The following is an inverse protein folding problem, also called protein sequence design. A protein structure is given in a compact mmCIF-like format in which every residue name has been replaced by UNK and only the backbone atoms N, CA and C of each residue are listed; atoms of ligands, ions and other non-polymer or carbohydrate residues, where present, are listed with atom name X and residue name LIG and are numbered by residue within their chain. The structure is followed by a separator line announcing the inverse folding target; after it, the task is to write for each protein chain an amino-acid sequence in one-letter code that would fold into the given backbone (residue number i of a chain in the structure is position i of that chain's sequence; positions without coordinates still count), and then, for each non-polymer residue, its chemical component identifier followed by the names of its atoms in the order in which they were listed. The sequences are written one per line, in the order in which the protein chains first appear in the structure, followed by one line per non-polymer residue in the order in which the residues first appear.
data_IF_951895307385
#
_entry.id   IF_951895307385
#
_cell.length_a   1.000
_cell.length_b   1.000
_cell.length_c   1.000
_cell.angle_alpha   90.00
_cell.angle_beta   90.00
_cell.angle_gamma   90.00
#
_symmetry.space_group_name_H-M   'P 1'
#
loop_
_entity.id
_entity.type
_entity.pdbx_description
1 polymer ?
#
# COMPACT_ATOMS: atom_id res chain seq x y z
N UNK A 1 -14.73 26.00 -16.69
CA UNK A 1 -15.27 25.72 -15.46
C UNK A 1 -14.38 26.24 -14.11
N UNK A 2 -14.56 27.51 -13.54
CA UNK A 2 -13.86 27.97 -12.29
C UNK A 2 -14.69 27.40 -11.26
N UNK A 3 -13.72 26.17 -10.43
CA UNK A 3 -14.11 25.31 -9.19
C UNK A 3 -14.88 26.27 -8.22
N UNK A 4 -16.14 26.36 -7.47
CA UNK A 4 -15.76 26.87 -5.94
C UNK A 4 -14.97 26.22 -5.25
N UNK A 5 -14.19 26.97 -4.37
CA UNK A 5 -13.18 26.85 -3.38
C UNK A 5 -14.03 25.97 -1.81
N UNK A 6 -13.45 24.81 -1.54
CA UNK A 6 -14.48 23.81 -0.59
C UNK A 6 -13.97 24.77 0.82
N UNK A 7 -14.70 25.93 1.25
CA UNK A 7 -14.79 26.47 2.27
C UNK A 7 -16.07 26.48 3.21
N UNK A 8 -16.22 25.56 3.56
CA UNK A 8 -17.69 25.78 4.87
C UNK A 8 -16.78 25.62 5.94
N UNK A 9 -16.85 26.65 6.72
CA UNK A 9 -16.52 26.49 8.75
C UNK A 9 -17.54 26.18 9.45
N UNK A 10 -18.58 25.99 9.18
CA UNK A 10 -19.90 25.35 9.76
C UNK A 10 -20.44 23.81 8.96
N UNK A 11 -21.28 22.98 9.95
CA UNK A 11 -22.01 22.31 9.27
C UNK A 11 -23.06 22.59 8.75
N UNK A 12 -24.13 23.74 9.36
CA UNK A 12 -24.92 24.27 8.74
C UNK A 12 -24.56 25.11 7.30
N UNK A 13 -23.89 25.46 7.26
CA UNK A 13 -23.06 26.33 5.99
C UNK A 13 -22.79 25.19 4.81
N UNK A 14 -22.33 23.83 5.55
CA UNK A 14 -22.18 22.73 4.41
C UNK A 14 -23.64 21.92 3.90
N UNK A 15 -24.48 21.99 5.00
CA UNK A 15 -25.80 21.74 4.65
C UNK A 15 -26.90 22.12 3.69
N UNK A 16 -26.59 24.13 3.62
CA UNK A 16 -27.04 24.58 3.20
C UNK A 16 -26.86 24.70 1.61
N UNK A 17 -25.46 24.43 1.38
CA UNK A 17 -24.94 24.02 0.68
C UNK A 17 -25.34 22.74 -0.60
N UNK A 18 -25.69 21.64 0.24
CA UNK A 18 -25.50 20.50 -0.22
C UNK A 18 -27.28 20.81 -0.97
N UNK A 19 -28.56 20.94 0.28
CA UNK A 19 -29.83 21.67 -0.36
C UNK A 19 -29.57 22.39 -1.75
N UNK A 20 -28.76 23.42 -1.65
CA UNK A 20 -28.62 24.39 -2.81
C UNK A 20 -28.52 23.59 -4.29
N UNK A 21 -27.90 22.66 -3.96
CA UNK A 21 -27.15 22.09 -5.10
C UNK A 21 -28.21 20.95 -5.78
N UNK A 22 -29.18 20.40 -4.63
CA UNK A 22 -30.34 19.61 -4.84
C UNK A 22 -29.86 18.13 -5.08
N UNK A 23 -28.38 18.01 -4.02
CA UNK A 23 -28.02 16.48 -3.80
C UNK A 23 -28.07 16.29 -2.22
N UNK A 24 -28.32 14.37 -2.17
CA UNK A 24 -28.70 14.34 -1.32
C UNK A 24 -26.92 13.63 -0.66
N UNK A 25 -26.73 13.77 0.82
CA UNK A 25 -25.47 13.82 1.28
C UNK A 25 -25.68 14.09 2.63
N UNK A 26 -25.86 12.54 3.39
CA UNK A 26 -26.71 12.30 4.62
C UNK A 26 -24.83 12.98 5.58
N UNK A 27 -25.30 13.66 6.38
CA UNK A 27 -24.30 13.99 7.71
C UNK A 27 -24.69 13.58 9.19
N UNK A 28 -23.62 13.06 9.62
CA UNK A 28 -24.16 12.86 10.99
C UNK A 28 -22.80 13.45 12.00
N UNK A 29 -22.87 13.35 13.44
CA UNK A 29 -21.81 13.61 14.50
C UNK A 29 -22.05 12.25 14.91
N UNK A 30 -22.32 11.02 15.07
CA UNK A 30 -22.29 9.87 15.38
C UNK A 30 -21.05 9.47 14.89
N UNK A 31 -19.94 9.98 15.59
CA UNK A 31 -18.67 8.86 15.31
C UNK A 31 -18.47 7.06 15.68
N UNK A 32 -19.53 7.03 16.52
CA UNK A 32 -19.70 5.55 16.96
C UNK A 32 -19.32 4.56 15.94
N UNK A 33 -19.38 4.69 14.47
CA UNK A 33 -19.25 3.64 13.60
C UNK A 33 -17.28 3.32 13.30
N UNK A 34 -17.10 4.28 13.47
CA UNK A 34 -15.21 4.95 13.57
C UNK A 34 -14.71 3.84 14.17
N UNK A 35 -15.09 4.01 16.06
CA UNK A 35 -14.77 3.07 16.83
C UNK A 35 -15.05 1.92 16.86
N UNK A 36 -15.65 1.10 16.09
CA UNK A 36 -16.42 0.14 16.21
C UNK A 36 -14.88 -1.10 15.87
N UNK A 37 -14.57 -2.44 16.68
CA UNK A 37 -13.39 -2.69 16.01
C UNK A 37 -13.55 -3.89 14.49
N UNK A 38 -13.06 -3.98 13.75
CA UNK A 38 -13.25 -4.66 12.22
C UNK A 38 -12.93 -6.16 12.37
N UNK A 39 -13.34 -6.86 11.80
CA UNK A 39 -12.63 -8.20 11.19
C UNK A 39 -12.44 -8.22 10.33
N UNK A 40 -11.05 -8.59 10.12
CA UNK A 40 -10.32 -8.92 8.93
C UNK A 40 -9.54 -10.44 9.16
N UNK A 41 -10.27 -11.00 8.40
CA UNK A 41 -10.07 -12.31 8.02
C UNK A 41 -9.98 -13.09 9.36
N UNK A 42 -8.19 -13.56 9.99
CA UNK A 42 -8.34 -14.24 11.44
C UNK A 42 -8.17 -12.86 12.51
N UNK A 43 -7.40 -11.93 11.54
CA UNK A 43 -7.46 -10.65 12.64
C UNK A 43 -8.67 -9.67 13.16
N UNK A 44 -8.40 -9.03 14.04
CA UNK A 44 -9.53 -7.78 14.44
C UNK A 44 -8.54 -6.25 14.51
N UNK A 45 -9.26 -6.06 13.62
CA UNK A 45 -8.22 -4.01 13.84
C UNK A 45 -9.04 -3.41 14.97
N UNK A 46 -8.74 -2.73 15.91
CA UNK A 46 -9.45 -2.31 17.47
C UNK A 46 -10.11 -1.21 17.37
N UNK A 47 -10.39 -0.65 15.48
CA UNK A 47 -11.48 0.81 15.25
C UNK A 47 -11.22 0.08 13.46
N UNK A 48 -12.45 1.48 13.10
CA UNK A 48 -12.78 1.22 11.64
C UNK A 48 -11.98 1.88 10.48
N UNK A 49 -10.86 3.06 11.21
CA UNK A 49 -9.94 4.20 10.48
C UNK A 49 -8.68 2.92 10.09
N UNK A 50 -8.29 2.70 8.87
CA UNK A 50 -7.26 2.34 8.27
C UNK A 50 -6.61 3.72 7.65
N UNK A 51 -5.07 3.34 7.25
CA UNK A 51 -3.73 3.95 6.50
C UNK A 51 -4.04 3.62 5.60
N UNK A 52 -4.08 4.45 4.37
CA UNK A 52 -4.24 3.43 2.87
C UNK A 52 -2.64 3.46 2.63
N UNK A 53 -2.42 2.53 1.46
CA UNK A 53 -0.86 2.20 1.14
C UNK A 53 0.15 3.38 0.10
N UNK A 54 0.32 4.67 0.44
CA UNK A 54 0.34 5.64 -0.04
C UNK A 54 2.56 5.20 -0.13
N UNK A 55 2.78 5.00 -1.38
CA UNK A 55 4.22 5.30 -1.45
C UNK A 55 5.13 6.39 -1.29
N UNK A 56 6.06 6.55 -0.50
CA UNK A 56 6.92 7.72 0.37
C UNK A 56 8.05 7.51 -0.55
N UNK A 57 8.62 6.65 -1.89
CA UNK A 57 9.69 6.78 -2.46
C UNK A 57 10.93 6.98 -1.59
N UNK A 58 11.33 6.80 -0.59
CA UNK A 58 11.86 7.00 0.45
C UNK A 58 12.49 6.11 0.92
N UNK A 59 12.91 4.72 0.50
CA UNK A 59 13.49 3.67 0.67
C UNK A 59 15.16 3.75 0.82
N UNK A 60 15.96 2.78 1.21
CA UNK A 60 17.26 2.73 0.28
C UNK A 60 17.24 2.33 -0.71
N UNK A 61 18.35 1.92 -1.69
CA UNK A 61 18.39 1.82 -2.73
C UNK A 61 18.60 0.10 -2.98
N UNK A 62 18.77 -0.39 -1.81
CA UNK A 62 18.61 -1.75 -1.81
C UNK A 62 17.25 -2.21 -1.13
N UNK A 63 16.56 -1.90 -0.84
CA UNK A 63 15.04 -1.61 -0.61
C UNK A 63 14.47 -1.72 0.47
N UNK A 64 15.44 -1.50 1.85
CA UNK A 64 14.80 -1.00 3.09
C UNK A 64 14.38 0.18 3.37
N UNK A 65 13.10 -0.14 4.84
CA UNK A 65 13.04 1.11 5.14
C UNK A 65 13.87 1.83 5.50
N UNK A 66 13.60 3.42 4.59
CA UNK A 66 14.62 4.58 4.91
C UNK A 66 14.07 5.25 6.25
N UNK A 67 14.64 6.44 6.90
CA UNK A 67 14.97 7.22 7.94
C UNK A 67 13.54 7.10 7.61
N UNK A 68 13.05 8.41 6.35
CA UNK A 68 12.32 9.16 6.11
C UNK A 68 10.50 8.56 6.11
N UNK A 69 10.97 6.71 5.81
CA UNK A 69 9.64 5.62 5.73
C UNK A 69 9.30 5.07 7.26
N UNK A 70 10.51 5.33 7.89
CA UNK A 70 10.47 4.81 9.40
C UNK A 70 9.67 5.91 10.22
N UNK A 71 10.00 7.29 9.99
CA UNK A 71 9.51 8.75 10.43
C UNK A 71 8.15 8.31 10.26
N UNK A 72 8.04 8.04 8.74
CA UNK A 72 6.28 8.39 8.58
C UNK A 72 5.22 7.36 9.14
N UNK A 73 5.79 5.82 9.49
CA UNK A 73 4.90 4.99 9.89
C UNK A 73 4.67 5.15 11.35
N UNK A 74 5.61 5.34 12.13
CA UNK A 74 5.76 6.02 13.49
C UNK A 74 4.47 7.13 13.53
N UNK A 75 4.76 8.05 12.73
CA UNK A 75 3.14 9.11 12.52
C UNK A 75 2.35 8.06 12.65
N UNK A 76 2.06 7.34 11.36
CA UNK A 76 1.16 6.69 11.29
C UNK A 76 0.53 5.45 12.61
N UNK A 77 1.25 4.87 13.05
CA UNK A 77 0.99 4.25 14.14
C UNK A 77 0.98 5.17 15.43
N UNK A 78 1.19 6.22 15.80
CA UNK A 78 0.97 7.24 16.39
C UNK A 78 -0.83 7.63 16.50
N UNK A 79 -1.14 7.50 15.07
CA UNK A 79 -2.57 8.31 15.10
C UNK A 79 -3.81 7.41 15.49
N UNK A 80 -3.78 6.22 15.41
CA UNK A 80 -4.72 5.58 16.64
C UNK A 80 -5.93 4.07 15.57
N UNK A 81 -4.70 4.20 14.16
CA UNK A 81 -6.12 3.42 13.11
C UNK A 81 -5.69 2.32 13.14
N UNK A 82 -6.78 1.44 13.23
CA UNK A 82 -6.76 -0.29 13.83
C UNK A 82 -6.48 -0.81 12.09
N UNK A 83 -6.21 0.08 11.33
CA UNK A 83 -5.32 -1.17 10.27
C UNK A 83 -4.36 -0.24 9.44
N UNK A 84 -3.25 -0.53 9.72
CA UNK A 84 -1.82 0.04 8.62
C UNK A 84 -1.60 -0.37 7.41
N UNK A 85 -2.13 -0.23 6.22
CA UNK A 85 -1.47 -1.26 4.88
C UNK A 85 -0.53 -0.02 4.62
N UNK A 86 0.81 -0.88 4.71
CA UNK A 86 2.02 -0.47 4.17
C UNK A 86 1.75 -0.34 2.84
N UNK A 87 3.04 0.79 2.40
CA UNK A 87 2.93 0.89 0.77
C UNK A 87 3.64 0.32 0.26
N UNK A 88 3.35 0.00 -1.18
CA UNK A 88 4.07 -1.12 -2.16
C UNK A 88 5.25 -1.63 -2.02
N UNK A 89 5.93 -2.63 -1.79
CA UNK A 89 7.23 -3.26 -1.72
C UNK A 89 7.42 -4.16 -2.96
N UNK A 90 7.96 -3.77 -4.00
CA UNK A 90 8.30 -4.58 -5.09
C UNK A 90 8.59 -6.34 -4.53
N UNK A 91 8.55 -7.23 -5.30
CA UNK A 91 8.74 -8.65 -4.89
C UNK A 91 10.13 -9.33 -5.48
N UNK A 92 10.51 -8.38 -6.74
CA UNK A 92 11.31 -8.56 -7.91
C UNK A 92 12.10 -7.45 -8.15
N UNK A 93 13.46 -7.32 -8.60
CA UNK A 93 14.26 -5.45 -8.34
C UNK A 93 13.60 -5.12 -9.74
N UNK A 94 13.35 -6.05 -10.83
CA UNK A 94 12.50 -5.72 -12.36
C UNK A 94 10.69 -4.84 -11.97
N UNK A 95 10.54 -5.39 -10.83
CA UNK A 95 8.74 -4.78 -10.54
C UNK A 95 9.14 -3.70 -9.83
N UNK A 96 10.16 -2.77 -9.22
CA UNK A 96 10.23 -1.52 -8.96
C UNK A 96 9.66 -0.88 -10.27
N UNK A 97 9.04 0.66 -9.05
CA UNK A 97 8.23 1.85 -9.57
C UNK A 97 9.44 2.79 -9.72
N UNK A 98 10.56 2.51 -8.92
CA UNK A 98 11.15 3.61 -8.73
C UNK A 98 12.53 3.15 -7.82
N UNK A 99 13.63 3.56 -7.93
CA UNK A 99 14.97 3.08 -7.85
C UNK A 99 15.13 3.22 -5.37
N UNK A 100 14.25 3.90 -5.50
CA UNK A 100 13.63 4.46 -4.01
C UNK A 100 12.76 3.27 -3.46
N UNK A 101 11.77 2.29 -4.03
CA UNK A 101 10.81 2.18 -4.04
C UNK A 101 11.06 0.67 -2.86
N UNK A 102 10.71 0.34 -1.58
CA UNK A 102 10.57 -0.48 -1.10
C UNK A 102 10.71 -1.93 -2.04
N UNK A 103 11.65 -3.16 -1.06
CA UNK A 103 11.80 -4.14 -1.96
C UNK A 103 12.32 -5.12 -1.36
N UNK A 104 11.27 -6.10 -0.51
CA UNK A 104 11.56 -7.30 0.12
C UNK A 104 12.28 -8.43 -0.16
N UNK A 105 13.34 -8.83 0.12
CA UNK A 105 14.82 -9.79 -0.06
C UNK A 105 14.38 -10.27 1.07
N UNK A 106 15.44 -11.89 0.94
CA UNK A 106 15.72 -12.42 1.98
C UNK A 106 16.95 -11.96 2.93
N UNK A 107 17.65 -11.55 2.05
CA UNK A 107 18.95 -10.08 2.83
C UNK A 107 18.65 -9.13 3.76
N UNK A 108 17.10 -8.54 3.43
CA UNK A 108 16.77 -7.50 5.03
C UNK A 108 15.09 -7.85 4.95
N UNK A 109 14.85 -9.17 5.23
CA UNK A 109 13.95 -9.77 5.99
C UNK A 109 13.73 -9.27 7.42
N UNK A 110 14.90 -9.20 7.87
CA UNK A 110 14.80 -8.72 9.70
C UNK A 110 14.88 -7.31 10.00
N UNK A 111 14.84 -6.49 8.29
CA UNK A 111 14.62 -4.87 8.74
C UNK A 111 13.58 -4.66 8.82
N UNK A 112 12.61 -5.55 7.90
CA UNK A 112 10.90 -6.04 7.71
C UNK A 112 10.42 -6.11 9.10
N UNK A 113 11.05 -6.94 9.63
CA UNK A 113 10.84 -7.69 11.16
C UNK A 113 10.65 -6.38 11.82
N UNK A 114 11.76 -5.99 12.01
CA UNK A 114 11.93 -4.51 12.82
C UNK A 114 10.32 -3.51 12.76
N UNK A 115 10.78 -3.59 11.52
CA UNK A 115 9.70 -2.07 10.94
C UNK A 115 8.29 -2.53 11.39
N UNK A 116 7.83 -3.38 11.39
CA UNK A 116 6.59 -4.47 11.70
C UNK A 116 6.46 -4.00 13.06
N UNK A 117 7.07 -4.27 13.61
CA UNK A 117 7.29 -4.33 15.57
C UNK A 117 7.57 -3.49 16.06
N UNK A 118 8.40 -2.03 15.39
CA UNK A 118 8.39 -0.98 15.23
C UNK A 118 7.06 -0.02 15.67
N UNK A 119 6.43 -0.41 14.21
CA UNK A 119 4.80 0.16 14.49
C UNK A 119 4.21 -0.41 15.54
N UNK A 120 3.63 -1.54 15.76
CA UNK A 120 3.03 -2.07 16.94
C UNK A 120 3.32 -2.14 17.74
N UNK A 121 5.00 -1.51 18.59
CA UNK A 121 5.13 -1.23 19.58
C UNK A 121 4.85 0.09 19.96
N UNK A 122 4.82 0.85 18.54
CA UNK A 122 4.55 2.55 18.61
C UNK A 122 3.13 2.84 19.32
N UNK A 123 2.44 2.06 18.50
CA UNK A 123 1.32 2.54 18.43
C UNK A 123 0.37 1.65 19.63
N UNK A 124 0.78 0.68 20.40
CA UNK A 124 0.38 0.04 21.54
C UNK A 124 1.04 0.87 22.86
N UNK A 125 2.16 1.55 22.59
CA UNK A 125 2.40 2.41 23.60
C UNK A 125 1.78 3.46 23.29
N UNK A 126 1.56 3.87 22.21
CA UNK A 126 0.10 5.50 22.45
C UNK A 126 -0.90 5.73 22.76
N UNK A 127 -1.70 3.91 22.04
CA UNK A 127 -2.98 4.11 21.73
C UNK A 127 -3.79 2.77 22.20
N UNK A 128 -2.88 2.00 23.18
CA UNK A 128 -3.15 0.81 23.98
C UNK A 128 -3.73 -0.50 23.56
N UNK A 129 -3.28 -0.30 21.67
CA UNK A 129 -3.64 -1.76 20.63
C UNK A 129 -2.32 -1.78 20.08
N UNK A 130 -2.61 -3.21 19.53
CA UNK A 130 -1.42 -3.23 18.20
C UNK A 130 -2.62 -2.82 16.84
N UNK A 131 -1.78 -2.52 16.24
CA UNK A 131 -2.77 -2.42 14.50
C UNK A 131 -2.81 -3.80 14.04
N UNK A 132 -3.66 -4.06 13.25
CA UNK A 132 -3.44 -4.78 11.69
C UNK A 132 -2.49 -4.33 10.74
N UNK A 133 -1.39 -4.53 10.28
CA UNK A 133 -0.23 -4.44 9.46
C UNK A 133 -0.60 -4.95 8.22
N UNK A 134 -0.46 -4.48 7.22
CA UNK A 134 -0.73 -5.90 5.81
C UNK A 134 0.27 -5.08 5.05
N UNK A 135 1.42 -5.76 4.56
CA UNK A 135 2.07 -5.63 3.25
C UNK A 135 1.61 -5.65 1.93
N UNK A 136 2.04 -4.80 1.27
CA UNK A 136 1.26 -4.69 -0.39
C UNK A 136 2.57 -4.97 -1.23
N UNK A 137 2.60 -6.23 -1.38
CA UNK A 137 3.38 -6.57 -2.49
C UNK A 137 3.03 -6.74 -3.39
N UNK A 138 3.73 -5.91 -4.48
CA UNK A 138 3.70 -5.32 -5.87
C UNK A 138 4.70 -5.63 -6.71
N UNK A 139 4.17 -5.56 -8.25
CA UNK A 139 5.00 -5.54 -9.41
C UNK A 139 4.80 -4.30 -10.47
N UNK A 140 5.09 -3.47 -10.42
CA UNK A 140 5.12 -1.79 -11.00
C UNK A 140 4.79 -2.69 -12.78
N UNK A 141 4.99 -3.38 -13.57
CA UNK A 141 4.33 -3.88 -14.84
C UNK A 141 4.96 -2.96 -15.63
N UNK A 142 4.01 -2.24 -16.29
CA UNK A 142 3.94 -1.71 -17.04
C UNK A 142 4.67 0.34 -16.94
N UNK A 143 4.63 0.01 -15.64
CA UNK A 143 5.31 1.54 -15.09
C UNK A 143 6.86 1.62 -14.29
N UNK A 144 7.31 0.08 -14.59
CA UNK A 144 8.19 0.18 -13.70
C UNK A 144 9.40 0.43 -14.38
N UNK A 145 10.52 1.07 -13.45
CA UNK A 145 11.42 1.74 -13.39
C UNK A 145 12.49 1.88 -12.33
N UNK A 146 13.06 0.12 -12.24
CA UNK A 146 14.31 -0.32 -10.87
C UNK A 146 14.95 1.32 -10.73
N UNK A 147 15.43 1.61 -12.06
CA UNK A 147 16.88 2.50 -12.01
C UNK A 147 16.53 4.11 -12.80
N UNK A 148 15.20 4.40 -12.18
CA UNK A 148 14.34 5.68 -12.70
C UNK A 148 14.59 5.66 -14.47
N UNK A 149 15.15 5.01 -14.80
CA UNK A 149 14.61 5.12 -16.37
C UNK A 149 12.96 4.61 -16.81
N UNK A 150 11.84 3.99 -17.35
CA UNK A 150 11.16 3.47 -17.86
C UNK A 150 11.78 2.13 -18.43
N UNK A 151 11.27 0.79 -17.77
CA UNK A 151 12.08 -0.42 -18.10
C UNK A 151 10.39 -1.49 -18.00
N UNK A 152 9.65 -1.02 -18.93
CA UNK A 152 8.26 -2.00 -18.68
C UNK A 152 8.26 -3.42 -18.68
N UNK A 153 8.07 -4.32 -18.10
CA UNK A 153 7.74 -5.54 -18.20
C UNK A 153 5.83 -5.83 -17.85
N UNK A 154 5.45 -6.35 -19.08
CA UNK A 154 4.17 -6.49 -19.14
C UNK A 154 3.58 -8.52 -19.22
N UNK A 155 2.82 -8.38 -19.09
CA UNK A 155 2.00 -9.86 -19.37
C UNK A 155 1.74 -9.64 -21.18
N UNK A 156 1.30 -8.29 -21.35
CA UNK A 156 0.78 -8.51 -23.34
C UNK A 156 0.69 -6.82 -23.74
N UNK A 157 0.77 -6.72 -24.32
CA UNK A 157 0.65 -5.90 -25.39
C UNK A 157 -0.67 -5.29 -25.42
N UNK A 158 -1.25 -4.18 -24.79
CA UNK A 158 -2.94 -4.01 -24.76
C UNK A 158 -2.66 -2.61 -25.28
N UNK A 159 -3.65 -2.54 -26.95
CA UNK A 159 -3.34 -1.38 -27.73
C UNK A 159 -3.90 -0.18 -26.75
N UNK A 160 -5.02 -0.26 -25.96
CA UNK A 160 -5.27 1.11 -25.51
C UNK A 160 -3.98 2.03 -24.92
N UNK A 161 -3.24 0.80 -23.98
CA UNK A 161 -2.21 2.05 -23.28
C UNK A 161 -0.71 2.03 -24.20
N UNK A 162 -0.34 0.75 -25.42
CA UNK A 162 0.48 0.69 -25.85
C UNK A 162 0.30 1.37 -27.62
N UNK A 163 -1.19 1.84 -28.06
CA UNK A 163 -1.29 1.93 -29.36
C UNK A 163 -0.37 1.27 -30.45
N UNK A 164 0.06 2.72 -31.23
CA UNK A 164 1.05 2.03 -32.18
C UNK A 164 2.61 1.68 -31.76
N UNK A 165 2.88 1.74 -30.38
CA UNK A 165 4.38 1.57 -29.96
C UNK A 165 4.38 0.43 -28.91
N UNK A 166 4.36 -1.00 -29.73
CA UNK A 166 4.14 -1.81 -28.88
C UNK A 166 5.61 -2.42 -27.92
N UNK A 167 5.40 -2.57 -26.69
CA UNK A 167 6.48 -2.67 -26.18
C UNK A 167 6.93 -4.09 -26.98
N UNK A 168 8.35 -3.99 -26.43
CA UNK A 168 9.41 -5.20 -27.22
C UNK A 168 8.91 -6.53 -26.54
N UNK A 169 9.14 -7.56 -27.44
CA UNK A 169 8.98 -8.88 -27.32
C UNK A 169 9.46 -9.47 -26.37
N UNK A 170 10.97 -9.54 -26.01
CA UNK A 170 11.55 -9.73 -24.50
C UNK A 170 11.24 -9.20 -23.70
N UNK A 171 10.20 -7.95 -23.19
CA UNK A 171 9.71 -7.60 -22.23
C UNK A 171 8.23 -7.54 -21.82
N UNK A 172 7.84 -8.15 -22.78
CA UNK A 172 6.59 -9.57 -22.54
C UNK A 172 7.09 -10.71 -22.03
N UNK A 173 5.98 -10.91 -19.84
CA UNK A 173 6.74 -11.91 -19.49
C UNK A 173 5.76 -13.25 -20.09
N UNK A 174 6.89 -14.30 -20.18
CA UNK A 174 6.27 -15.95 -20.46
C UNK A 174 5.79 -16.20 -19.17
N UNK A 175 4.93 -17.30 -19.34
CA UNK A 175 4.63 -18.34 -18.11
C UNK A 175 5.77 -18.95 -17.60
N UNK A 176 6.83 -18.98 -17.79
CA UNK A 176 8.44 -19.16 -16.63
C UNK A 176 7.97 -18.08 -16.09
N UNK A 177 8.58 -16.80 -16.45
CA UNK A 177 8.86 -15.88 -15.97
C UNK A 177 7.67 -15.56 -14.75
N UNK A 178 7.07 -15.67 -15.53
CA UNK A 178 5.09 -15.79 -14.13
C UNK A 178 5.41 -16.48 -13.21
N UNK A 179 5.62 -17.47 -13.33
CA UNK A 179 6.12 -18.85 -12.53
C UNK A 179 7.17 -18.20 -11.66
N UNK A 180 7.99 -17.98 -11.73
CA UNK A 180 9.53 -17.40 -10.80
C UNK A 180 8.86 -16.63 -10.04
N UNK A 181 8.27 -15.58 -10.49
CA UNK A 181 7.94 -14.51 -9.55
C UNK A 181 6.75 -14.56 -8.46
N UNK A 182 5.90 -15.55 -9.00
CA UNK A 182 5.53 -16.29 -8.07
C UNK A 182 5.70 -17.02 -6.95
N UNK A 183 6.89 -17.60 -7.37
CA UNK A 183 7.25 -18.38 -6.73
C UNK A 183 8.66 -17.44 -5.90
N UNK A 184 8.87 -16.20 -5.65
CA UNK A 184 9.58 -15.82 -5.10
C UNK A 184 8.75 -14.92 -4.13
N UNK A 185 7.56 -14.87 -4.47
CA UNK A 185 6.31 -14.42 -3.76
C UNK A 185 5.94 -15.83 -2.56
N UNK A 186 5.57 -16.60 -3.03
CA UNK A 186 4.97 -17.74 -2.24
C UNK A 186 6.68 -18.17 -1.36
N UNK A 187 8.00 -18.23 -1.42
CA UNK A 187 8.64 -18.47 -0.69
C UNK A 187 9.26 -18.38 0.63
N UNK A 188 7.73 -18.76 1.32
CA UNK A 188 7.53 -19.19 2.92
C UNK A 188 8.16 -20.62 2.62
N UNK A 189 9.21 -20.40 3.79
CA UNK A 189 9.61 -21.56 4.61
C UNK A 189 8.34 -22.29 5.11
N UNK A 190 8.10 -23.96 5.36
CA UNK A 190 6.76 -24.22 5.07
C UNK A 190 7.10 -24.73 6.99
N UNK A 191 7.89 -24.67 7.81
CA UNK A 191 7.85 -24.68 9.27
C UNK A 191 8.44 -23.41 9.75
N UNK A 192 7.47 -22.91 10.45
CA UNK A 192 7.21 -21.84 11.47
C UNK A 192 6.67 -20.23 10.96
N UNK A 193 5.50 -20.34 11.72
CA UNK A 193 4.89 -19.32 11.21
C UNK A 193 5.82 -18.02 11.60
N UNK A 194 6.29 -16.91 11.84
CA UNK A 194 6.69 -15.60 12.41
C UNK A 194 5.25 -15.50 13.08
N UNK A 195 5.47 -14.53 13.79
CA UNK A 195 3.73 -14.08 14.75
C UNK A 195 3.85 -12.68 13.73
N UNK A 196 2.71 -12.48 13.18
CA UNK A 196 2.51 -10.92 12.49
C UNK A 196 3.61 -9.98 11.17
N UNK A 197 3.35 -11.28 10.49
CA UNK A 197 3.53 -11.03 8.71
C UNK A 197 2.46 -11.64 8.19
N UNK A 198 1.19 -10.41 8.27
CA UNK A 198 0.03 -10.70 7.64
C UNK A 198 0.35 -10.41 5.87
N UNK A 199 0.91 -10.76 5.25
CA UNK A 199 1.37 -10.44 4.04
C UNK A 199 -0.08 -10.85 2.92
N UNK A 200 -0.66 -9.61 2.55
CA UNK A 200 -1.93 -10.55 1.19
C UNK A 200 -1.45 -9.56 0.27
N UNK A 201 -1.05 -10.30 -0.39
CA UNK A 201 -1.16 -10.52 -1.91
C UNK A 201 -2.07 -10.05 -3.08
N UNK A 202 -1.88 -8.46 -2.61
CA UNK A 202 -2.87 -7.86 -3.66
C UNK A 202 -1.85 -7.78 -5.20
N UNK A 203 -1.70 -9.07 -5.96
CA UNK A 203 -1.47 -8.57 -7.23
C UNK A 203 -2.14 -7.76 -8.38
N UNK A 204 -1.77 -6.20 -7.83
CA UNK A 204 -1.96 -5.12 -8.91
C UNK A 204 -1.42 -5.00 -9.50
N UNK A 205 -1.93 -6.47 -10.90
CA UNK A 205 -1.36 -6.14 -12.04
C UNK A 205 -2.59 -4.87 -12.47
N UNK A 206 -2.10 -4.02 -12.51
CA UNK A 206 -3.13 -2.37 -12.91
C UNK A 206 -2.82 -3.13 -14.61
N UNK A 207 -3.77 -4.27 -15.23
CA UNK A 207 -4.10 -4.16 -16.63
C UNK A 207 -5.93 -3.92 -16.26
N UNK A 208 -6.34 -2.89 -16.08
CA UNK A 208 -7.46 -2.28 -16.59
C UNK A 208 -7.46 -1.32 -17.71
#
# INVERSE_FOLDING_TARGET
MTHKKFHYPTKEALESEISSLGVHIPLTDDLSPLKKPVRIGSHTAANAIAIQPMEGCDGTADGRPGELTLRRYDRFAKSGAGLIWAEACAIVPEGRANPRQLWLTAGNLDDYKKFVEGIKETCRRKNGFEPVVILQATHSGRSSKPEGVPAPLIAYNNPIFEGDRPIAADRILSSTTCSRSRRSSARRPPSRRPPALTAWISSAATGT
#
